data_IF_019059031609
#
_entry.id   IF_019059031609
#
_cell.length_a   1.000
_cell.length_b   1.000
_cell.length_c   1.000
_cell.angle_alpha   90.00
_cell.angle_beta   90.00
_cell.angle_gamma   90.00
#
_symmetry.space_group_name_H-M   'P 1'
#
loop_
_entity.id
_entity.type
_entity.pdbx_description
1 polymer ?
#
# COMPACT_ATOMS: atom_id res chain seq x y z
N UNK A 1 -4.55 -4.88 13.07
CA UNK A 1 -5.52 -4.19 12.52
C UNK A 1 -5.22 -3.02 11.56
N UNK A 2 -3.80 -2.67 11.53
CA UNK A 2 -3.48 -1.38 10.58
C UNK A 2 -3.72 -1.45 9.37
N UNK A 3 -3.34 -2.67 8.72
CA UNK A 3 -3.76 -2.96 7.03
C UNK A 3 -5.45 -2.90 7.11
N UNK A 4 -5.82 -3.36 7.86
CA UNK A 4 -7.57 -3.55 7.71
C UNK A 4 -7.51 -2.08 7.97
N UNK A 5 -7.22 -1.53 8.50
CA UNK A 5 -7.88 0.67 8.44
C UNK A 5 -7.34 1.03 7.14
N UNK A 6 -5.87 0.46 6.88
CA UNK A 6 -5.16 0.95 5.15
C UNK A 6 -6.35 0.77 4.16
N UNK A 7 -6.58 -0.37 4.52
CA UNK A 7 -7.77 -1.02 3.18
C UNK A 7 -8.82 -0.14 3.22
N UNK A 8 -9.68 0.30 4.38
CA UNK A 8 -10.80 0.97 4.16
C UNK A 8 -10.36 2.20 3.91
N UNK A 9 -9.65 2.82 3.91
CA UNK A 9 -8.87 4.31 3.98
C UNK A 9 -8.91 4.67 2.76
N UNK A 10 -8.59 3.31 1.95
CA UNK A 10 -7.62 3.22 0.68
C UNK A 10 -8.72 3.75 -0.92
N UNK A 11 -8.31 4.79 -1.78
CA UNK A 11 -9.41 5.44 -2.53
C UNK A 11 -9.79 4.22 -3.69
N UNK A 12 -10.60 3.97 -3.57
CA UNK A 12 -11.03 4.15 -5.48
C UNK A 12 -10.78 5.35 -6.70
N UNK A 13 -9.86 4.66 -7.31
CA UNK A 13 -9.03 5.46 -8.21
C UNK A 13 -9.80 4.90 -9.43
N UNK A 14 -9.95 6.34 -10.92
CA UNK A 14 -10.29 5.95 -11.67
C UNK A 14 -9.41 5.84 -13.03
N UNK A 15 -9.07 4.99 -13.28
CA UNK A 15 -8.15 4.92 -14.43
C UNK A 15 -8.68 4.64 -16.10
N UNK A 16 -8.54 5.46 -16.53
CA UNK A 16 -9.23 5.44 -17.82
C UNK A 16 -10.73 5.02 -17.55
N UNK A 17 -10.97 4.08 -18.26
CA UNK A 17 -12.99 3.69 -17.99
C UNK A 17 -12.77 2.55 -17.14
N UNK A 18 -11.94 2.50 -15.99
CA UNK A 18 -11.94 0.89 -14.79
C UNK A 18 -11.84 2.00 -13.79
N UNK A 19 -12.69 1.83 -12.42
CA UNK A 19 -11.85 1.85 -11.50
C UNK A 19 -11.18 0.84 -10.93
N UNK A 20 -10.17 1.30 -9.83
CA UNK A 20 -9.30 0.13 -9.43
C UNK A 20 -9.01 0.70 -8.32
N UNK A 21 -9.05 -0.58 -7.17
CA UNK A 21 -9.02 -0.45 -5.59
C UNK A 21 -7.95 -1.11 -5.34
N UNK A 22 -7.10 -0.51 -3.90
CA UNK A 22 -6.12 -1.57 -3.88
C UNK A 22 -6.96 -2.72 -2.76
N UNK A 23 -6.73 -4.23 -2.89
CA UNK A 23 -6.48 -5.22 -1.86
C UNK A 23 -6.63 -5.37 -0.79
N UNK A 24 -7.16 -5.76 -0.04
CA UNK A 24 -6.81 -6.01 1.57
C UNK A 24 -5.29 -6.82 1.91
N UNK A 25 -4.96 -7.87 0.62
CA UNK A 25 -3.55 -8.48 0.60
C UNK A 25 -2.58 -7.42 0.35
N UNK A 26 -2.59 -6.04 -0.25
CA UNK A 26 -1.98 -5.33 -0.58
C UNK A 26 -1.89 -4.56 0.45
N UNK A 27 -2.85 -4.01 1.32
CA UNK A 27 -2.09 -3.03 2.46
C UNK A 27 -1.54 -4.02 3.68
N UNK A 28 -2.10 -5.28 3.53
CA UNK A 28 -0.92 -6.31 4.28
C UNK A 28 0.56 -6.65 3.78
N UNK A 29 1.03 -6.55 2.54
CA UNK A 29 1.82 -6.33 2.35
C UNK A 29 2.74 -5.04 2.63
N UNK A 30 2.32 -4.00 2.94
CA UNK A 30 3.04 -2.77 2.90
C UNK A 30 2.84 -2.75 4.56
N UNK A 31 2.04 -3.40 5.31
CA UNK A 31 2.08 -2.98 6.74
C UNK A 31 3.33 -4.18 6.94
N UNK A 32 3.39 -5.31 6.40
CA UNK A 32 4.14 -6.38 6.79
C UNK A 32 5.62 -6.23 6.39
N UNK A 33 6.00 -5.46 5.33
CA UNK A 33 7.43 -4.80 5.21
C UNK A 33 7.72 -3.67 6.19
N UNK A 34 6.97 -2.79 6.37
CA UNK A 34 7.16 -1.63 7.47
C UNK A 34 7.73 -2.26 8.75
N UNK A 35 6.97 -3.06 9.12
CA UNK A 35 6.91 -4.19 10.47
C UNK A 35 8.58 -4.93 10.66
N UNK A 36 8.71 -5.40 9.22
CA UNK A 36 9.98 -6.29 8.85
C UNK A 36 11.02 -5.21 8.80
N UNK A 37 10.84 -4.19 8.58
CA UNK A 37 12.36 -3.31 8.36
C UNK A 37 12.20 -2.51 10.10
N UNK A 38 11.35 -2.26 10.62
CA UNK A 38 11.46 -1.69 12.28
C UNK A 38 12.09 -3.13 12.84
N UNK A 39 11.44 -4.03 13.00
CA UNK A 39 12.22 -5.84 13.41
C UNK A 39 13.86 -4.84 13.24
N UNK A 40 14.21 -4.41 11.76
CA UNK A 40 15.96 -5.02 11.35
C UNK A 40 16.15 -3.97 11.80
N UNK A 41 16.02 -2.93 12.27
CA UNK A 41 16.47 -1.60 12.68
C UNK A 41 16.04 -0.82 11.42
N UNK A 42 16.15 -0.85 10.55
CA UNK A 42 15.71 -0.42 9.26
C UNK A 42 14.90 0.44 9.03
N UNK A 43 15.38 1.07 7.60
CA UNK A 43 14.22 2.47 7.25
C UNK A 43 13.39 1.82 6.20
N UNK A 44 12.50 1.74 5.81
CA UNK A 44 11.13 0.85 4.81
C UNK A 44 11.79 2.26 3.61
N UNK A 45 11.89 2.38 2.74
CA UNK A 45 11.97 3.53 2.28
C UNK A 45 10.70 3.54 1.84
N UNK A 46 9.90 2.29 0.71
CA UNK A 46 8.61 2.46 0.29
C UNK A 46 8.41 1.04 -0.33
N UNK A 47 7.60 0.35 -0.56
CA UNK A 47 6.94 -0.53 -1.55
C UNK A 47 6.74 0.64 -2.50
N UNK A 48 7.31 -0.27 -3.59
CA UNK A 48 7.05 0.01 -5.45
C UNK A 48 6.28 -0.40 -5.87
N UNK A 49 5.25 -0.03 -6.46
CA UNK A 49 4.37 -0.63 -7.20
C UNK A 49 3.79 -0.09 -8.25
N UNK A 50 3.25 -0.59 -9.50
CA UNK A 50 2.77 0.02 -10.78
C UNK A 50 1.10 0.14 -10.45
N UNK A 51 0.77 -0.43 -9.55
CA UNK A 51 -0.57 -0.43 -8.99
C UNK A 51 -1.39 0.67 -8.81
N UNK A 52 -1.39 1.55 -9.35
CA UNK A 52 -1.84 2.85 -9.44
C UNK A 52 -2.79 3.35 -7.46
N UNK A 53 -4.14 1.74 -7.77
CA UNK A 53 -4.81 1.80 -6.51
C UNK A 53 -3.91 1.67 -4.91
N UNK A 54 -2.49 1.27 -5.58
CA UNK A 54 -1.90 0.80 -4.48
C UNK A 54 -1.29 1.69 -4.04
N UNK A 55 -0.45 2.70 -4.61
CA UNK A 55 -0.08 3.85 -4.29
C UNK A 55 -0.61 5.34 -4.05
N UNK A 56 -2.39 4.85 -3.48
CA UNK A 56 -2.69 5.51 -2.53
C UNK A 56 -2.63 5.25 -1.61
N UNK A 57 -2.49 4.02 -0.81
CA UNK A 57 -1.82 3.50 0.20
C UNK A 57 -0.34 4.29 1.12
N UNK A 58 -0.64 4.85 2.30
CA UNK A 58 0.61 5.02 2.95
C UNK A 58 2.31 4.94 2.85
N UNK A 59 3.27 4.58 2.47
CA UNK A 59 4.31 3.95 2.66
C UNK A 59 4.65 3.21 1.11
N UNK A 60 3.55 3.36 0.09
CA UNK A 60 3.94 3.18 -1.35
C UNK A 60 4.65 4.03 -1.91
N UNK A 61 5.41 3.66 -3.34
CA UNK A 61 6.06 5.20 -4.06
C UNK A 61 5.90 4.46 -5.24
N UNK A 62 5.79 4.90 -6.17
CA UNK A 62 5.89 5.25 -7.92
C UNK A 62 7.30 4.45 -8.36
N UNK A 63 7.37 3.84 -9.05
CA UNK A 63 8.89 3.26 -9.68
C UNK A 63 9.34 4.45 -10.07
#
# INVERSE_FOLDING_TARGET
>A
WRALSDYKQAKSIKVGNKRKEADFPDALIVNKAAFVANKLNDVLDGVYTFDLALQTIPGTKKP
#
